data_IF_300186179131
#
_entry.id   IF_300186179131
#
_cell.length_a   1.000
_cell.length_b   1.000
_cell.length_c   1.000
_cell.angle_alpha   90.00
_cell.angle_beta   90.00
_cell.angle_gamma   90.00
#
_symmetry.space_group_name_H-M   'P 1'
#
loop_
_entity.id
_entity.type
_entity.pdbx_description
1 polymer ?
#
# COMPACT_ATOMS: atom_id res chain seq x y z
N UNK A 1 77.10 14.19 -41.36
CA UNK A 1 76.99 15.73 -40.83
C UNK A 1 76.11 16.38 -41.47
N UNK A 2 74.65 17.01 -40.86
CA UNK A 2 73.93 17.62 -41.62
C UNK A 2 74.36 18.92 -41.62
N UNK A 3 73.76 19.25 -43.11
CA UNK A 3 74.74 20.96 -43.36
C UNK A 3 73.61 21.87 -42.81
N UNK A 4 74.24 23.13 -42.69
CA UNK A 4 73.76 23.95 -42.04
C UNK A 4 72.12 24.34 -42.95
N UNK A 5 72.27 24.28 -44.11
CA UNK A 5 70.84 24.70 -44.94
C UNK A 5 69.65 23.44 -44.70
N UNK A 6 70.20 22.48 -44.52
CA UNK A 6 69.10 21.66 -43.77
C UNK A 6 69.05 21.55 -42.41
N UNK A 7 69.30 22.13 -41.51
CA UNK A 7 68.72 22.17 -40.20
C UNK A 7 67.58 23.45 -40.57
N UNK A 8 68.25 25.03 -40.80
CA UNK A 8 66.93 25.41 -41.16
C UNK A 8 65.81 25.11 -41.98
N UNK A 9 65.63 24.23 -42.91
CA UNK A 9 64.29 23.46 -43.48
C UNK A 9 64.09 23.05 -42.84
N UNK A 10 64.89 21.72 -42.17
CA UNK A 10 63.69 21.38 -41.13
C UNK A 10 63.13 22.17 -39.51
N UNK A 11 63.65 22.93 -39.29
CA UNK A 11 63.24 24.06 -38.20
C UNK A 11 62.26 24.64 -38.78
N UNK A 12 62.17 25.14 -39.97
CA UNK A 12 61.32 25.55 -40.57
C UNK A 12 59.91 24.91 -41.42
N UNK A 13 60.29 23.47 -41.90
CA UNK A 13 58.88 22.71 -41.39
C UNK A 13 58.25 22.17 -40.26
N UNK A 14 59.18 22.02 -39.10
CA UNK A 14 58.26 22.15 -37.84
C UNK A 14 57.67 23.42 -37.44
N UNK A 15 58.46 24.32 -37.65
CA UNK A 15 57.33 25.37 -37.49
C UNK A 15 55.73 25.35 -38.05
N UNK A 16 55.91 25.18 -39.81
CA UNK A 16 54.75 25.00 -40.34
C UNK A 16 53.82 23.93 -39.97
N UNK A 17 54.43 23.06 -39.50
CA UNK A 17 53.53 21.39 -38.98
C UNK A 17 52.97 22.01 -37.30
N UNK A 18 53.64 23.10 -36.86
CA UNK A 18 53.38 23.29 -35.60
C UNK A 18 52.24 24.82 -35.85
N UNK A 19 52.22 25.36 -36.89
CA UNK A 19 51.37 26.34 -37.25
C UNK A 19 49.99 25.72 -37.53
N UNK A 20 49.94 25.12 -38.60
CA UNK A 20 48.98 24.08 -38.98
C UNK A 20 48.39 23.15 -38.28
N UNK A 21 48.89 22.73 -37.28
CA UNK A 21 47.95 22.41 -35.76
C UNK A 21 47.63 23.13 -35.07
N UNK A 22 48.06 23.95 -34.71
CA UNK A 22 47.26 25.33 -33.85
C UNK A 22 45.98 25.73 -34.69
N UNK A 23 46.14 26.08 -35.94
CA UNK A 23 45.22 26.35 -36.53
C UNK A 23 44.03 25.25 -37.05
N UNK A 24 44.29 24.33 -37.00
CA UNK A 24 43.43 23.07 -36.89
C UNK A 24 42.63 22.91 -35.49
N UNK A 25 43.43 23.24 -34.59
CA UNK A 25 42.57 23.18 -33.21
C UNK A 25 41.94 24.31 -32.85
N UNK A 26 42.09 26.05 -33.77
CA UNK A 26 41.60 26.48 -33.25
C UNK A 26 40.09 27.01 -33.99
N UNK A 27 40.47 26.10 -35.15
CA UNK A 27 38.96 26.09 -36.05
C UNK A 27 38.24 24.71 -35.69
N UNK A 28 39.00 23.45 -34.61
CA UNK A 28 38.43 23.11 -34.06
C UNK A 28 37.43 23.44 -33.34
N UNK A 29 38.19 24.10 -32.20
CA UNK A 29 37.67 25.30 -31.14
C UNK A 29 36.07 25.92 -31.22
N UNK A 30 36.47 26.92 -32.20
CA UNK A 30 35.63 27.97 -32.93
C UNK A 30 34.46 26.63 -33.42
N UNK A 31 34.50 26.24 -33.90
CA UNK A 31 33.37 24.72 -34.20
C UNK A 31 32.63 24.46 -33.52
N UNK A 32 33.27 23.98 -32.62
CA UNK A 32 32.84 23.76 -31.31
C UNK A 32 31.94 25.12 -30.70
N UNK A 33 32.69 25.81 -30.65
CA UNK A 33 31.63 27.45 -29.76
C UNK A 33 30.99 27.82 -30.67
N UNK A 34 30.84 27.34 -31.75
CA UNK A 34 29.75 27.63 -32.95
C UNK A 34 28.39 26.67 -32.94
N UNK A 35 28.35 25.45 -32.28
CA UNK A 35 27.91 24.06 -32.34
C UNK A 35 26.79 24.73 -31.12
N UNK A 36 27.37 25.10 -29.84
CA UNK A 36 27.00 25.28 -28.76
C UNK A 36 25.95 26.26 -28.69
N UNK A 37 26.58 27.24 -29.46
CA UNK A 37 25.57 28.51 -29.32
C UNK A 37 24.64 28.62 -30.12
N UNK A 38 24.61 27.27 -31.29
CA UNK A 38 23.59 26.79 -32.15
C UNK A 38 22.43 25.64 -31.73
N UNK A 39 22.62 25.27 -30.03
CA UNK A 39 21.60 24.66 -29.39
C UNK A 39 21.58 23.08 -29.89
N UNK A 40 22.82 22.68 -30.73
CA UNK A 40 22.87 21.18 -31.60
C UNK A 40 23.48 20.33 -30.15
N UNK A 41 22.87 19.81 -29.60
CA UNK A 41 23.61 19.12 -28.64
C UNK A 41 23.28 17.80 -28.97
N UNK A 42 24.86 17.04 -29.39
CA UNK A 42 24.95 16.03 -29.75
C UNK A 42 24.01 14.90 -29.28
N UNK A 43 23.35 14.14 -30.37
CA UNK A 43 22.73 12.86 -30.56
C UNK A 43 23.68 11.55 -29.46
N UNK A 44 23.58 11.58 -28.58
CA UNK A 44 24.42 10.30 -28.37
C UNK A 44 25.44 10.77 -26.76
N UNK A 45 24.90 11.74 -26.13
CA UNK A 45 25.28 12.60 -24.72
C UNK A 45 24.15 12.48 -23.74
N UNK A 46 24.08 11.32 -23.12
CA UNK A 46 23.19 11.58 -21.84
C UNK A 46 23.29 12.10 -20.97
N UNK A 47 22.15 12.92 -20.73
CA UNK A 47 22.39 14.30 -19.59
C UNK A 47 22.81 13.94 -18.48
N UNK A 48 23.66 14.80 -17.76
CA UNK A 48 23.86 14.67 -16.45
C UNK A 48 22.86 14.95 -15.52
N UNK A 49 22.03 13.88 -14.62
CA UNK A 49 21.31 13.86 -13.80
C UNK A 49 21.25 14.24 -12.20
N UNK A 50 22.52 14.07 -12.12
CA UNK A 50 23.28 14.70 -10.63
C UNK A 50 25.50 14.83 -10.91
N UNK A 51 25.63 15.43 -9.91
CA UNK A 51 26.91 15.44 -9.69
C UNK A 51 27.56 15.51 -8.18
N UNK A 52 28.92 14.67 -8.27
CA UNK A 52 29.61 14.89 -7.16
C UNK A 52 30.75 15.07 -7.28
N UNK A 53 30.88 16.31 -6.81
CA UNK A 53 32.20 17.48 -7.32
C UNK A 53 32.25 17.42 -8.54
N UNK A 54 33.26 16.75 -9.08
CA UNK A 54 33.60 17.17 -10.83
C UNK A 54 32.88 15.63 -11.38
N UNK A 55 32.55 14.75 -10.92
CA UNK A 55 31.62 13.72 -11.57
C UNK A 55 30.25 13.57 -11.58
N UNK A 56 30.10 13.61 -12.36
CA UNK A 56 28.59 13.67 -13.41
C UNK A 56 28.32 12.39 -13.00
N UNK A 57 27.05 12.18 -12.59
CA UNK A 57 26.06 10.42 -12.59
C UNK A 57 25.09 10.45 -13.88
N UNK A 58 24.82 10.36 -14.92
CA UNK A 58 24.11 10.53 -15.86
C UNK A 58 22.98 9.46 -16.03
N UNK A 59 22.12 10.03 -16.96
CA UNK A 59 20.61 9.29 -16.82
C UNK A 59 20.87 7.70 -17.24
N UNK A 60 21.69 7.61 -18.60
CA UNK A 60 21.89 6.08 -18.71
C UNK A 60 22.92 5.52 -17.64
N UNK A 61 23.48 5.91 -17.15
CA UNK A 61 24.34 5.00 -15.79
C UNK A 61 23.08 4.63 -14.74
N UNK A 62 21.96 5.82 -14.23
CA UNK A 62 21.33 4.88 -13.43
C UNK A 62 20.15 4.42 -13.89
N UNK A 63 19.97 4.79 -14.96
CA UNK A 63 18.44 3.84 -15.87
C UNK A 63 19.13 2.68 -15.91
N UNK A 64 20.66 2.43 -15.98
CA UNK A 64 21.33 1.14 -16.30
C UNK A 64 21.25 0.10 -14.91
N UNK A 65 21.64 1.01 -13.59
CA UNK A 65 21.68 0.27 -12.48
C UNK A 65 19.78 0.37 -11.83
N UNK A 66 19.38 0.67 -12.32
CA UNK A 66 17.97 0.35 -11.77
C UNK A 66 17.74 -0.52 -13.00
N UNK A 67 17.48 -1.31 -14.23
CA UNK A 67 17.47 -2.17 -15.25
C UNK A 67 18.01 -2.90 -14.46
N UNK A 68 19.15 -2.96 -13.96
CA UNK A 68 20.05 -4.04 -13.87
C UNK A 68 19.40 -4.70 -12.36
N UNK A 69 18.91 -3.74 -11.17
CA UNK A 69 18.82 -4.05 -9.91
C UNK A 69 16.65 -4.56 -9.70
N UNK A 70 16.38 -4.23 -10.75
CA UNK A 70 14.77 -4.30 -10.83
C UNK A 70 14.06 -4.36 -12.31
N UNK A 71 14.66 -4.23 -13.25
CA UNK A 71 13.75 -4.43 -14.72
C UNK A 71 13.99 -5.37 -14.94
N UNK A 72 13.62 -6.72 -14.40
CA UNK A 72 13.04 -7.80 -14.34
C UNK A 72 11.90 -8.03 -14.20
N UNK A 73 11.97 -7.45 -12.77
CA UNK A 73 10.15 -7.44 -11.93
C UNK A 73 9.52 -6.23 -12.79
N UNK A 74 9.84 -5.06 -12.84
CA UNK A 74 8.92 -4.25 -13.37
C UNK A 74 8.64 -4.59 -14.74
N UNK A 75 9.40 -5.09 -15.68
CA UNK A 75 8.97 -5.98 -17.11
C UNK A 75 7.72 -6.85 -16.90
N UNK A 76 7.84 -8.02 -15.91
CA UNK A 76 7.28 -8.87 -15.81
C UNK A 76 5.93 -8.09 -15.19
N UNK A 77 6.04 -7.14 -14.19
CA UNK A 77 4.35 -6.48 -13.66
C UNK A 77 3.82 -5.81 -15.05
N UNK A 78 4.72 -5.30 -16.16
CA UNK A 78 4.32 -4.74 -16.98
C UNK A 78 3.40 -5.67 -18.24
N UNK A 79 4.16 -6.81 -18.18
CA UNK A 79 3.50 -7.93 -19.27
C UNK A 79 2.50 -8.51 -19.01
N UNK A 80 2.45 -8.80 -17.53
CA UNK A 80 1.06 -9.40 -16.99
C UNK A 80 -0.17 -8.42 -16.60
N UNK A 81 0.13 -6.86 -16.51
CA UNK A 81 -1.09 -6.01 -16.87
C UNK A 81 -1.76 -6.05 -18.24
N UNK A 82 -0.45 -6.14 -19.26
CA UNK A 82 -0.93 -6.25 -20.65
C UNK A 82 -1.75 -7.61 -20.98
N UNK A 83 -0.97 -8.73 -20.65
CA UNK A 83 -1.97 -10.41 -20.43
C UNK A 83 -3.04 -10.15 -19.89
N UNK A 84 -3.80 -9.85 -18.42
CA UNK A 84 -4.53 -9.56 -17.85
C UNK A 84 -5.69 -8.91 -18.72
N UNK A 85 -5.46 -7.03 -19.05
CA UNK A 85 -5.88 -6.78 -19.46
C UNK A 85 -6.97 -7.24 -20.79
N UNK A 86 -5.82 -7.75 -21.65
CA UNK A 86 -6.54 -8.37 -22.80
C UNK A 86 -6.88 -9.87 -23.00
N UNK A 87 -6.65 -10.36 -21.94
CA UNK A 87 -7.86 -11.80 -21.29
C UNK A 87 -9.18 -11.09 -20.77
N UNK A 88 -9.30 -10.06 -20.06
CA UNK A 88 -10.56 -9.65 -19.85
C UNK A 88 -11.23 -9.20 -20.64
N UNK A 89 -10.85 -8.11 -21.15
CA UNK A 89 -11.20 -7.80 -23.01
C UNK A 89 -11.62 -9.24 -23.62
N UNK A 90 -11.20 -10.15 -23.58
CA UNK A 90 -11.28 -11.22 -24.86
C UNK A 90 -12.72 -12.26 -23.83
N UNK A 91 -13.19 -12.21 -22.60
CA UNK A 91 -13.86 -13.01 -21.63
C UNK A 91 -14.97 -11.81 -21.40
N UNK A 92 -14.78 -10.55 -21.81
CA UNK A 92 -15.77 -9.28 -21.82
C UNK A 92 -15.99 -8.88 -20.32
N UNK A 93 -14.83 -9.54 -19.41
CA UNK A 93 -14.78 -9.20 -17.76
C UNK A 93 -14.54 -7.86 -18.14
N UNK A 94 -15.41 -7.10 -16.96
CA UNK A 94 -15.57 -5.55 -16.86
C UNK A 94 -15.57 -5.13 -15.48
N UNK A 95 -14.42 -4.98 -14.42
CA UNK A 95 -14.45 -3.91 -12.88
C UNK A 95 -14.86 -3.37 -13.19
N UNK A 96 -16.10 -2.73 -11.98
CA UNK A 96 -17.24 -1.57 -12.13
C UNK A 96 -16.65 -1.03 -11.27
N UNK A 97 -17.14 0.27 -11.18
CA UNK A 97 -16.42 1.22 -10.34
C UNK A 97 -17.09 1.07 -8.95
N UNK A 98 -17.91 0.19 -8.48
CA UNK A 98 -18.77 -0.14 -7.15
C UNK A 98 -18.14 -1.00 -6.74
N UNK A 99 -17.46 -2.16 -7.18
CA UNK A 99 -16.46 -3.20 -6.91
C UNK A 99 -15.19 -2.72 -6.50
N UNK A 100 -14.21 -1.74 -7.50
CA UNK A 100 -13.04 -0.58 -7.11
C UNK A 100 -13.32 -0.06 -5.87
N UNK A 101 -14.19 0.41 -5.70
CA UNK A 101 -14.80 1.25 -4.25
C UNK A 101 -14.81 0.53 -3.44
N UNK A 102 -15.45 -1.11 -2.99
CA UNK A 102 -15.93 -1.74 -1.96
C UNK A 102 -13.93 -2.38 -1.77
N UNK A 103 -13.58 -2.78 -2.90
CA UNK A 103 -12.13 -3.14 -2.38
C UNK A 103 -11.34 -2.40 -1.79
N UNK A 104 -10.69 -1.05 -2.21
CA UNK A 104 -10.47 0.45 -1.40
C UNK A 104 -10.84 -0.17 -0.39
N UNK A 105 -12.15 0.43 0.23
CA UNK A 105 -13.02 0.72 1.39
C UNK A 105 -12.54 -0.69 2.30
N UNK A 106 -12.12 -1.97 1.75
CA UNK A 106 -11.71 -2.94 2.40
C UNK A 106 -10.23 -2.97 2.75
N UNK A 107 -9.33 -2.20 2.03
CA UNK A 107 -8.16 -2.06 1.91
C UNK A 107 -7.70 -1.42 2.80
N UNK A 108 -8.17 0.02 2.79
CA UNK A 108 -8.61 0.85 3.89
C UNK A 108 -8.89 0.45 5.44
N UNK A 109 -9.89 -0.23 5.40
CA UNK A 109 -10.44 -0.65 6.89
C UNK A 109 -9.38 -1.03 8.10
N UNK A 110 -7.79 -0.80 7.34
CA UNK A 110 -6.81 -1.90 8.54
C UNK A 110 -6.26 -0.89 8.55
N UNK A 111 -5.95 0.58 8.16
CA UNK A 111 -5.61 1.90 8.56
C UNK A 111 -6.66 2.62 9.52
N UNK A 112 -5.92 3.58 10.07
CA UNK A 112 -6.64 4.64 11.48
C UNK A 112 -7.75 5.58 10.42
N UNK A 113 -7.22 5.94 8.72
CA UNK A 113 -7.89 6.84 8.39
C UNK A 113 -7.54 6.58 7.02
N UNK A 114 -8.49 6.88 5.63
CA UNK A 114 -7.76 6.50 4.24
C UNK A 114 -6.18 7.80 4.06
N UNK A 115 -6.67 8.59 4.83
CA UNK A 115 -4.98 9.56 4.31
C UNK A 115 -4.10 8.66 4.73
N UNK A 116 -3.64 7.82 6.27
CA UNK A 116 -2.70 7.58 6.82
C UNK A 116 -2.76 6.10 5.73
N UNK A 117 -3.50 5.50 4.79
CA UNK A 117 -3.80 4.31 3.96
C UNK A 117 -2.42 4.51 3.11
N UNK A 118 -3.15 5.74 2.45
CA UNK A 118 -2.06 6.31 0.74
C UNK A 118 -0.80 6.73 1.26
N UNK A 119 -1.05 7.70 2.40
CA UNK A 119 0.48 8.03 2.83
C UNK A 119 1.64 6.69 3.06
N UNK A 120 1.05 5.60 3.74
CA UNK A 120 1.65 4.33 3.96
C UNK A 120 1.85 3.95 2.07
N UNK A 121 1.23 3.48 1.50
CA UNK A 121 1.45 3.28 0.27
C UNK A 121 2.33 4.18 -0.49
N UNK A 122 2.25 5.37 -0.74
CA UNK A 122 3.13 6.34 -1.25
C UNK A 122 4.81 6.43 -0.68
N UNK A 123 4.96 6.16 0.76
CA UNK A 123 6.21 6.37 1.46
C UNK A 123 6.62 4.62 1.31
N UNK A 124 6.05 3.60 1.58
CA UNK A 124 6.89 2.33 1.80
C UNK A 124 6.79 1.73 -0.18
N UNK A 125 5.72 1.92 -0.89
CA UNK A 125 5.73 0.98 -1.99
C UNK A 125 5.94 1.93 -3.09
N UNK A 126 6.17 3.60 -3.22
CA UNK A 126 5.73 4.60 -4.47
C UNK A 126 4.80 4.75 -4.93
N UNK A 127 3.66 4.07 -4.58
CA UNK A 127 2.34 4.15 -5.29
C UNK A 127 1.58 5.48 -4.83
N UNK A 128 1.39 6.28 -6.28
CA UNK A 128 0.32 7.70 -6.02
C UNK A 128 -1.32 6.41 -5.89
N UNK A 129 -1.95 7.23 -5.14
CA UNK A 129 -3.79 7.00 -5.45
C UNK A 129 -4.19 6.51 -6.78
N UNK A 130 -3.44 7.27 -7.62
CA UNK A 130 -4.06 6.48 -9.17
C UNK A 130 -3.67 5.06 -8.92
N UNK A 131 -2.63 5.10 -8.75
CA UNK A 131 -1.89 3.94 -8.74
C UNK A 131 -1.97 2.78 -8.19
N UNK A 132 -2.58 2.90 -6.78
CA UNK A 132 -3.20 1.98 -6.03
C UNK A 132 -4.67 1.48 -6.36
N UNK A 133 -5.23 2.90 -7.13
CA UNK A 133 -6.70 2.11 -7.72
C UNK A 133 -6.48 1.27 -8.78
N UNK A 134 -5.34 1.54 -9.75
CA UNK A 134 -5.05 0.58 -11.07
C UNK A 134 -4.63 -0.74 -10.69
N UNK A 135 -4.21 -0.61 -9.25
CA UNK A 135 -3.40 -2.14 -8.86
C UNK A 135 -4.93 -2.90 -8.13
N UNK A 136 -5.96 -2.16 -7.52
CA UNK A 136 -7.22 -2.88 -6.89
C UNK A 136 -7.96 -3.48 -8.67
N UNK A 137 -8.05 -2.00 -9.96
CA UNK A 137 -8.55 -3.09 -10.96
C UNK A 137 -7.83 -4.71 -11.26
N UNK A 138 -6.38 -4.13 -11.28
CA UNK A 138 -6.01 -5.22 -12.07
C UNK A 138 -6.21 -6.27 -11.24
N UNK A 139 -6.10 -6.50 -9.58
CA UNK A 139 -6.37 -7.34 -8.63
C UNK A 139 -7.65 -7.96 -9.17
N UNK A 140 -9.32 -7.32 -9.20
CA UNK A 140 -9.75 -7.76 -8.94
C UNK A 140 -10.54 -8.55 -10.62
N UNK A 141 -9.44 -7.83 -11.74
CA UNK A 141 -9.80 -8.26 -13.16
C UNK A 141 -9.12 -9.91 -13.04
N UNK A 142 -7.87 -9.84 -12.29
CA UNK A 142 -7.21 -11.39 -12.37
C UNK A 142 -7.94 -11.88 -11.60
N UNK A 143 -8.75 -12.21 -10.45
CA UNK A 143 -9.65 -12.81 -9.30
C UNK A 143 -10.74 -12.82 -10.73
N UNK A 144 -11.64 -12.37 -11.58
CA UNK A 144 -12.18 -12.72 -12.21
C UNK A 144 -12.12 -13.72 -13.51
N UNK A 145 -10.71 -13.50 -13.74
CA UNK A 145 -10.28 -14.21 -15.04
C UNK A 145 -10.46 -15.83 -14.36
N UNK A 146 -9.74 -15.87 -13.37
CA UNK A 146 -8.66 -17.31 -12.38
C UNK A 146 -10.20 -18.04 -12.04
N UNK A 147 -11.35 -17.06 -11.82
CA UNK A 147 -12.79 -17.75 -11.22
C UNK A 147 -13.69 -18.13 -12.26
N UNK A 148 -13.66 -17.66 -13.40
CA UNK A 148 -14.72 -17.29 -15.01
C UNK A 148 -14.95 -19.11 -15.26
N UNK A 149 -14.72 -19.79 -15.06
CA UNK A 149 -14.92 -20.87 -14.72
C UNK A 149 -15.42 -21.66 -14.10
N UNK A 150 -15.63 -20.88 -12.89
CA UNK A 150 -15.81 -21.97 -11.70
C UNK A 150 -16.87 -21.74 -10.81
N UNK A 151 -18.11 -22.82 -11.11
CA UNK A 151 -19.33 -22.89 -10.67
C UNK A 151 -19.40 -23.29 -9.31
N UNK A 152 -19.80 -22.36 -8.21
CA UNK A 152 -19.95 -22.73 -6.79
C UNK A 152 -21.71 -23.38 -6.60
N UNK A 153 -21.84 -24.66 -6.19
CA UNK A 153 -23.53 -24.70 -5.96
C UNK A 153 -23.97 -23.90 -4.62
N UNK A 154 -24.87 -23.67 -4.87
CA UNK A 154 -25.99 -22.83 -3.35
C UNK A 154 -25.79 -23.82 -2.11
N UNK A 155 -25.64 -25.16 -2.49
CA UNK A 155 -25.25 -26.07 -1.28
C UNK A 155 -24.10 -25.66 -0.87
N UNK A 156 -23.37 -25.42 -1.46
CA UNK A 156 -21.68 -25.31 -0.82
C UNK A 156 -21.74 -23.99 -0.33
N UNK A 157 -22.52 -23.02 -0.76
CA UNK A 157 -22.72 -21.60 -0.07
C UNK A 157 -23.43 -22.08 1.56
N UNK A 158 -24.19 -22.71 1.24
CA UNK A 158 -25.15 -23.05 2.59
C UNK A 158 -24.07 -23.79 3.59
N UNK A 159 -23.63 -24.58 3.15
CA UNK A 159 -22.65 -25.78 4.08
C UNK A 159 -21.46 -24.52 4.77
N UNK A 160 -21.16 -24.12 3.60
CA UNK A 160 -20.14 -22.75 4.39
C UNK A 160 -20.74 -21.56 5.16
N UNK A 161 -22.00 -21.13 4.86
CA UNK A 161 -22.57 -20.35 5.93
C UNK A 161 -22.57 -20.87 7.36
N UNK A 162 -23.31 -22.12 7.28
CA UNK A 162 -23.50 -22.94 8.69
C UNK A 162 -22.36 -23.59 9.57
N UNK A 163 -21.66 -23.72 8.53
CA UNK A 163 -19.83 -23.52 9.04
C UNK A 163 -19.32 -22.61 10.07
N UNK A 164 -19.40 -21.62 9.46
CA UNK A 164 -19.14 -19.97 9.50
C UNK A 164 -20.22 -19.40 10.08
N UNK A 165 -21.13 -19.76 10.51
CA UNK A 165 -22.48 -18.38 11.33
C UNK A 165 -22.19 -17.98 11.86
N UNK A 166 -20.64 -17.71 13.19
CA UNK A 166 -20.74 -16.67 13.84
C UNK A 166 -19.90 -15.39 13.17
N UNK A 167 -19.29 -16.20 11.97
CA UNK A 167 -18.57 -14.68 11.12
C UNK A 167 -19.75 -13.81 10.33
N UNK A 168 -20.66 -14.32 9.77
CA UNK A 168 -22.01 -13.75 9.42
C UNK A 168 -22.84 -13.12 10.39
N UNK A 169 -22.92 -13.58 11.60
CA UNK A 169 -23.88 -13.03 12.64
C UNK A 169 -24.09 -11.72 12.36
N UNK A 170 -24.56 -10.94 12.24
CA UNK A 170 -24.50 -8.97 12.98
C UNK A 170 -24.25 -9.44 14.50
N UNK A 171 -23.33 -8.61 14.92
CA UNK A 171 -22.78 -8.42 16.04
C UNK A 171 -23.48 -7.00 16.56
N UNK A 172 -23.52 -6.88 17.74
CA UNK A 172 -24.07 -5.13 18.17
C UNK A 172 -22.46 -4.75 18.47
N UNK A 173 -22.22 -3.50 18.24
CA UNK A 173 -21.10 -2.70 18.51
C UNK A 173 -20.96 -2.05 19.24
N UNK A 174 -20.15 -1.74 20.27
CA UNK A 174 -20.81 -0.68 21.35
C UNK A 174 -19.27 -0.05 21.70
N UNK A 175 -19.10 1.26 21.67
CA UNK A 175 -17.95 2.16 22.23
C UNK A 175 -18.38 2.70 23.17
N UNK A 176 -16.83 1.99 24.20
CA UNK A 176 -16.83 2.41 25.36
C UNK A 176 -15.87 2.99 25.68
N UNK A 177 -16.02 3.48 27.34
CA UNK A 177 -14.43 4.07 28.12
C UNK A 177 -14.61 2.97 29.27
N UNK A 178 -13.68 3.13 29.91
CA UNK A 178 -13.29 2.48 30.92
C UNK A 178 -12.53 3.22 31.79
N UNK A 179 -12.88 3.01 33.57
CA UNK A 179 -11.63 3.46 34.26
C UNK A 179 -11.41 2.02 35.12
N UNK A 180 -9.94 1.85 34.92
CA UNK A 180 -10.12 0.25 36.02
C UNK A 180 -9.23 0.77 37.22
N UNK A 181 -9.44 0.09 38.34
CA UNK A 181 -9.03 0.42 39.74
C UNK A 181 -8.99 -0.88 39.98
N UNK A 182 -7.52 -0.97 40.93
CA UNK A 182 -7.47 -2.06 41.70
C UNK A 182 -8.30 -2.62 42.59
N UNK A 183 -9.16 -2.19 43.69
CA UNK A 183 -10.34 -2.68 44.36
C UNK A 183 -11.77 -2.28 44.10
N UNK A 184 -12.48 -3.25 45.00
CA UNK A 184 -13.74 -2.03 44.66
C UNK A 184 -14.52 -1.47 45.34
N UNK A 185 -13.26 -0.83 46.39
CA UNK A 185 -13.78 0.70 47.07
C UNK A 185 -13.06 1.51 46.24
N UNK A 186 -11.65 1.25 45.43
CA UNK A 186 -11.57 2.55 44.41
C UNK A 186 -12.76 2.74 43.61
N UNK A 187 -13.01 1.32 43.06
CA UNK A 187 -14.41 1.76 42.17
C UNK A 187 -15.32 2.69 42.48
N UNK A 188 -15.60 1.79 43.79
CA UNK A 188 -17.16 2.74 44.34
C UNK A 188 -16.84 4.29 45.05
N UNK A 189 -15.57 4.63 45.04
CA UNK A 189 -15.43 6.72 44.89
C UNK A 189 -15.19 6.90 43.48
N UNK A 190 -14.67 6.27 42.34
CA UNK A 190 -15.22 6.50 41.54
C UNK A 190 -16.62 6.88 40.53
N UNK A 191 -17.26 5.84 41.37
CA UNK A 191 -18.83 6.13 40.98
C UNK A 191 -19.46 7.30 41.79
N UNK A 192 -18.85 7.44 42.94
CA UNK A 192 -19.36 8.59 43.60
C UNK A 192 -19.11 9.77 42.97
N UNK A 193 -17.93 10.30 42.83
CA UNK A 193 -16.96 11.22 41.93
C UNK A 193 -18.25 11.53 40.62
N UNK A 194 -18.59 10.53 39.77
CA UNK A 194 -19.33 9.92 38.42
C UNK A 194 -20.57 11.07 38.92
N UNK A 195 -21.47 10.53 39.90
CA UNK A 195 -22.51 10.75 40.45
C UNK A 195 -22.75 12.35 40.92
N UNK A 196 -21.50 12.92 41.08
CA UNK A 196 -21.49 14.05 41.76
C UNK A 196 -21.16 15.44 40.32
N UNK A 197 -21.07 15.02 39.15
CA UNK A 197 -21.20 15.31 37.72
C UNK A 197 -19.81 15.51 36.93
N UNK A 198 -18.89 14.85 37.57
CA UNK A 198 -17.24 14.87 37.31
C UNK A 198 -16.92 14.29 35.99
N UNK A 199 -16.65 15.07 35.29
CA UNK A 199 -15.81 14.34 33.89
C UNK A 199 -15.31 12.72 34.34
N UNK A 200 -15.70 11.85 33.07
CA UNK A 200 -15.27 10.61 33.22
C UNK A 200 -13.88 10.91 32.61
N UNK A 201 -13.75 11.33 31.55
CA UNK A 201 -11.88 11.51 30.71
C UNK A 201 -10.89 12.09 31.70
N UNK A 202 -11.54 12.88 32.53
CA UNK A 202 -10.58 13.44 33.49
C UNK A 202 -10.35 12.10 34.56
N UNK A 203 -11.23 11.68 34.88
CA UNK A 203 -11.17 11.03 36.48
C UNK A 203 -10.75 9.41 35.75
N UNK A 204 -10.65 9.70 34.91
CA UNK A 204 -9.97 8.20 33.79
C UNK A 204 -8.73 8.74 33.90
N UNK A 205 -8.34 9.84 33.59
CA UNK A 205 -6.32 10.36 33.29
C UNK A 205 -6.12 10.34 34.81
N UNK A 206 -6.87 10.51 35.61
CA UNK A 206 -6.24 10.79 37.25
C UNK A 206 -5.89 9.48 37.56
N UNK A 207 -7.14 8.32 37.80
CA UNK A 207 -6.82 7.57 38.71
C UNK A 207 -7.03 5.97 37.79
N UNK A 208 -7.38 6.10 36.52
CA UNK A 208 -7.23 4.34 35.78
C UNK A 208 -5.57 3.89 35.71
N UNK A 209 -5.99 2.83 36.13
CA UNK A 209 -4.67 1.72 36.25
C UNK A 209 -4.10 1.07 34.61
N UNK A 210 -5.34 1.21 34.02
CA UNK A 210 -5.22 0.83 32.75
C UNK A 210 -4.26 2.18 31.71
N UNK A 211 -3.10 1.38 31.05
CA UNK A 211 -2.19 2.68 30.61
C UNK A 211 -2.55 3.57 29.50
N UNK A 212 -3.05 2.77 28.81
CA UNK A 212 -3.47 2.51 27.47
C UNK A 212 -4.47 3.58 27.58
N UNK A 213 -5.75 3.41 27.88
CA UNK A 213 -6.88 4.05 27.77
C UNK A 213 -6.73 5.50 28.48
N UNK A 214 -6.15 5.59 29.76
CA UNK A 214 -6.33 6.62 30.68
C UNK A 214 -5.99 7.52 30.24
N UNK A 215 -4.56 7.32 28.86
CA UNK A 215 -3.93 8.36 28.10
C UNK A 215 -5.29 9.45 26.71
N UNK A 216 -6.22 8.34 26.56
CA UNK A 216 -7.44 8.66 25.63
C UNK A 216 -8.95 8.69 26.58
N UNK A 217 -8.93 9.40 27.44
CA UNK A 217 -10.31 9.78 28.90
C UNK A 217 -10.36 8.12 29.28
N UNK A 218 -9.73 7.12 28.78
CA UNK A 218 -10.31 5.92 29.56
C UNK A 218 -11.58 5.18 28.00
N UNK A 219 -10.90 5.78 26.82
CA UNK A 219 -11.64 5.12 25.79
C UNK A 219 -10.95 3.59 25.20
N UNK A 220 -11.34 2.60 25.41
CA UNK A 220 -11.26 1.52 25.04
C UNK A 220 -11.92 1.10 23.31
N UNK A 221 -12.36 2.32 22.60
CA UNK A 221 -13.19 2.32 21.21
C UNK A 221 -14.11 1.42 20.88
N UNK A 222 -14.08 1.04 19.90
CA UNK A 222 -15.48 -0.58 19.39
C UNK A 222 -15.17 -1.91 20.00
N UNK A 223 -16.31 -2.56 20.77
CA UNK A 223 -15.91 -3.16 21.33
C UNK A 223 -17.62 -4.50 20.18
N UNK A 224 -17.04 -5.49 20.51
CA UNK A 224 -18.45 -6.60 19.70
C UNK A 224 -19.30 -6.75 21.57
N UNK A 225 -20.39 -7.45 20.92
CA UNK A 225 -20.86 -7.60 22.39
C UNK A 225 -20.94 -9.09 23.09
N UNK A 226 -20.03 -9.95 21.89
CA UNK A 226 -19.27 -11.19 22.42
C UNK A 226 -17.82 -11.35 22.19
N UNK A 227 -17.26 -9.75 22.47
CA UNK A 227 -15.74 -9.86 22.37
C UNK A 227 -14.84 -11.05 23.36
N UNK A 228 -14.21 -12.00 22.91
CA UNK A 228 -13.81 -12.88 24.00
C UNK A 228 -12.02 -12.03 24.70
N UNK A 229 -11.75 -10.76 24.27
CA UNK A 229 -10.87 -10.28 24.84
C UNK A 229 -11.31 -9.44 26.37
N UNK A 230 -12.72 -9.66 26.07
CA UNK A 230 -13.17 -8.40 27.47
C UNK A 230 -13.92 -9.59 28.24
N UNK A 231 -14.15 -9.31 29.75
CA UNK A 231 -15.17 -10.19 30.55
C UNK A 231 -16.43 -10.13 30.09
N UNK A 232 -17.39 -11.69 29.96
CA UNK A 232 -18.41 -11.71 30.45
C UNK A 232 -19.48 -10.82 30.47
N UNK A 233 -19.08 -10.62 32.11
CA UNK A 233 -20.06 -10.21 32.87
C UNK A 233 -19.93 -8.16 32.56
N UNK A 234 -19.05 -7.87 31.88
CA UNK A 234 -18.52 -6.44 31.41
C UNK A 234 -19.64 -6.24 30.37
N UNK A 235 -19.44 -7.05 29.21
CA UNK A 235 -20.23 -7.37 27.87
C UNK A 235 -21.69 -7.02 28.22
N UNK A 236 -22.02 -8.45 28.96
CA UNK A 236 -23.73 -7.86 29.26
C UNK A 236 -23.98 -6.79 29.69
N UNK A 237 -23.50 -6.38 30.93
CA UNK A 237 -23.88 -4.93 31.52
C UNK A 237 -23.85 -4.06 30.38
N UNK A 238 -22.68 -3.51 29.82
CA UNK A 238 -22.69 -2.52 28.31
C UNK A 238 -23.94 -2.63 27.89
N UNK A 239 -24.13 -4.01 27.07
CA UNK A 239 -25.62 -4.08 25.89
C UNK A 239 -26.62 -3.88 26.60
N UNK A 240 -26.73 -3.96 28.40
CA UNK A 240 -27.65 -3.28 28.94
C UNK A 240 -28.01 -1.65 28.65
N UNK A 241 -27.19 -0.81 28.45
CA UNK A 241 -26.82 0.39 29.03
C UNK A 241 -27.43 0.92 27.37
N UNK A 242 -27.82 2.41 27.90
CA UNK A 242 -28.35 3.46 26.90
C UNK A 242 -26.76 4.14 26.38
N UNK A 243 -26.88 5.30 25.74
CA UNK A 243 -25.63 5.76 25.45
C UNK A 243 -25.65 7.09 26.41
N UNK A 244 -25.01 7.22 27.08
CA UNK A 244 -24.02 8.23 28.06
C UNK A 244 -24.40 7.37 29.51
N UNK A 245 -25.07 6.15 29.49
CA UNK A 245 -24.96 5.69 31.13
C UNK A 245 -23.88 5.03 31.68
N UNK A 246 -23.36 4.66 32.70
CA UNK A 246 -22.29 4.16 33.76
C UNK A 246 -22.87 3.30 34.39
N UNK A 247 -21.76 2.59 34.31
CA UNK A 247 -22.59 0.75 35.34
C UNK A 247 -21.16 0.72 36.10
N UNK A 248 -20.82 0.35 36.80
CA UNK A 248 -20.18 -0.13 37.69
C UNK A 248 -20.39 -0.30 39.26
N UNK A 249 -19.47 -0.92 40.11
CA UNK A 249 -18.57 -1.66 39.76
C UNK A 249 -18.31 -2.50 39.16
N UNK A 250 -17.28 -3.36 38.50
CA UNK A 250 -17.85 -4.79 37.25
C UNK A 250 -16.43 -5.23 37.84
N UNK A 251 -16.56 -6.50 37.77
CA UNK A 251 -15.21 -7.38 38.33
C UNK A 251 -14.37 -7.62 36.49
N UNK A 252 -13.19 -7.23 36.28
CA UNK A 252 -12.57 -7.20 35.53
C UNK A 252 -11.23 -7.43 35.50
N UNK A 253 -10.76 -8.90 35.66
CA UNK A 253 -9.86 -10.14 35.95
C UNK A 253 -8.81 -9.83 37.39
N UNK A 254 -8.14 -9.64 37.78
CA UNK A 254 -8.03 -8.69 39.45
C UNK A 254 -7.99 -7.51 39.73
N UNK A 255 -8.86 -7.05 38.59
CA UNK A 255 -9.08 -5.58 39.18
C UNK A 255 -10.47 -5.46 38.87
N UNK A 256 -10.75 -4.14 39.07
CA UNK A 256 -12.40 -3.28 38.85
C UNK A 256 -12.67 -2.44 38.01
N UNK A 257 -13.61 -1.91 37.37
CA UNK A 257 -13.94 -1.65 36.00
C UNK A 257 -15.24 -0.84 36.49
N UNK A 258 -15.06 0.82 35.80
CA UNK A 258 -16.00 1.54 35.89
C UNK A 258 -16.30 1.67 34.47
N UNK A 259 -17.43 1.37 33.34
CA UNK A 259 -17.64 1.80 32.06
C UNK A 259 -18.23 2.53 31.93
N UNK A 260 -18.87 3.42 30.31
CA UNK A 260 -19.82 3.81 30.02
C UNK A 260 -19.86 3.54 28.68
N UNK A 261 -21.40 3.60 28.13
CA UNK A 261 -21.91 3.27 26.93
C UNK A 261 -21.49 5.07 26.16
N UNK A 262 -20.29 5.32 25.46
CA UNK A 262 -20.52 5.82 24.45
C UNK A 262 -21.86 6.32 23.24
N UNK A 263 -21.83 5.19 22.72
CA UNK A 263 -22.57 4.52 21.75
C UNK A 263 -22.79 2.89 21.36
N UNK A 264 -24.18 2.99 21.39
CA UNK A 264 -24.27 1.28 20.79
C UNK A 264 -24.41 1.39 18.74
N UNK A 265 -24.26 0.29 18.52
CA UNK A 265 -23.98 -0.16 16.88
C UNK A 265 -25.43 -1.16 16.69
N UNK A 266 -26.23 -1.15 16.69
CA UNK A 266 -27.27 -2.30 16.36
C UNK A 266 -26.79 -2.76 15.03
N UNK A 267 -26.04 -3.53 14.35
CA UNK A 267 -25.83 -3.81 12.79
C UNK A 267 -26.91 -4.33 12.50
N UNK A 268 -27.65 -3.51 11.04
CA UNK A 268 -28.63 -3.82 10.16
C UNK A 268 -28.53 -5.40 10.08
N UNK A 269 -29.35 -6.27 9.78
CA UNK A 269 -29.35 -7.37 9.16
C UNK A 269 -28.53 -7.23 7.79
N UNK A 270 -27.80 -7.88 7.84
CA UNK A 270 -26.76 -8.06 6.50
C UNK A 270 -28.04 -8.20 5.30
N UNK A 271 -27.57 -7.89 4.09
CA UNK A 271 -28.75 -8.31 3.04
C UNK A 271 -27.91 -9.78 2.56
N UNK A 272 -28.71 -10.86 2.56
CA UNK A 272 -28.20 -11.82 2.57
C UNK A 272 -27.93 -12.50 1.41
N UNK A 273 -28.40 -11.42 0.37
CA UNK A 273 -27.81 -11.68 -1.45
C UNK A 273 -26.54 -11.51 -1.06
N UNK A 274 -26.27 -10.11 -0.33
CA UNK A 274 -24.91 -9.97 -0.65
C UNK A 274 -23.93 -10.96 0.08
N UNK A 275 -23.76 -11.52 1.19
CA UNK A 275 -23.36 -11.83 2.11
C UNK A 275 -23.27 -13.63 1.02
N UNK A 276 -24.66 -13.57 0.79
CA UNK A 276 -23.96 -15.46 -0.32
C UNK A 276 -23.37 -14.93 -1.48
N UNK A 277 -23.17 -13.66 -2.35
CA UNK A 277 -22.52 -13.33 -3.04
C UNK A 277 -21.08 -13.05 -2.62
N UNK A 278 -21.08 -12.28 -1.71
CA UNK A 278 -19.01 -12.88 -1.09
C UNK A 278 -19.08 -14.04 -0.75
N UNK A 279 -19.60 -15.28 -0.44
CA UNK A 279 -19.39 -16.73 -0.04
C UNK A 279 -19.03 -17.22 -1.18
N UNK A 280 -19.67 -16.83 -2.18
CA UNK A 280 -20.16 -17.48 -4.00
C UNK A 280 -18.29 -17.09 -4.36
N UNK A 281 -17.74 -15.82 -3.91
CA UNK A 281 -16.30 -14.91 -4.78
C UNK A 281 -15.29 -15.63 -3.82
N UNK A 282 -15.32 -15.89 -2.79
CA UNK A 282 -14.33 -16.13 -1.56
C UNK A 282 -14.05 -18.07 -2.16
N UNK A 283 -15.27 -18.66 -2.43
CA UNK A 283 -15.41 -19.91 -2.23
C UNK A 283 -14.88 -20.34 -4.10
N UNK A 284 -15.36 -19.58 -5.13
CA UNK A 284 -14.50 -19.69 -6.02
C UNK A 284 -13.23 -19.30 -6.15
N UNK A 285 -12.58 -18.30 -5.46
CA UNK A 285 -10.65 -17.91 -5.34
C UNK A 285 -10.55 -19.01 -4.77
N UNK A 286 -10.61 -19.81 -3.86
CA UNK A 286 -10.37 -20.87 -3.17
C UNK A 286 -10.21 -22.01 -3.79
N UNK A 287 -10.79 -22.09 -4.86
CA UNK A 287 -11.34 -23.15 -5.84
C UNK A 287 -10.16 -22.90 -7.13
N UNK A 288 -9.63 -21.98 -7.31
CA UNK A 288 -9.12 -21.24 -8.60
C UNK A 288 -7.73 -21.70 -8.29
N UNK A 289 -6.36 -21.69 -9.34
CA UNK A 289 -5.43 -21.48 -9.48
C UNK A 289 -4.70 -20.51 -8.62
N UNK A 290 -3.53 -20.57 -8.49
CA UNK A 290 -2.91 -19.63 -7.95
C UNK A 290 -2.67 -18.41 -8.57
N UNK A 291 -2.89 -17.13 -8.28
CA UNK A 291 -3.06 -16.14 -9.59
C UNK A 291 -1.75 -16.16 -10.05
N UNK A 292 -0.33 -16.11 -9.54
CA UNK A 292 0.90 -16.02 -10.16
C UNK A 292 0.65 -17.23 -11.51
N UNK A 293 -0.04 -18.59 -11.21
CA UNK A 293 -0.25 -19.22 -11.79
C UNK A 293 -0.68 -19.09 -13.32
N UNK A 294 -2.12 -18.30 -12.61
CA UNK A 294 -3.14 -18.08 -13.81
C UNK A 294 -2.09 -16.42 -14.69
N UNK A 295 -1.24 -15.35 -14.08
CA UNK A 295 -0.75 -14.60 -15.02
C UNK A 295 0.37 -15.74 -15.95
N UNK A 296 1.01 -16.60 -15.36
CA UNK A 296 1.92 -17.00 -16.10
C UNK A 296 1.27 -17.86 -17.24
N UNK A 297 0.41 -18.67 -17.53
CA UNK A 297 -0.78 -19.13 -18.19
C UNK A 297 -0.80 -18.13 -19.41
N UNK A 298 -1.72 -16.51 -18.97
CA UNK A 298 -2.06 -15.98 -19.41
C UNK A 298 -0.89 -15.74 -20.18
N UNK A 299 0.63 -15.57 -19.92
CA UNK A 299 1.91 -15.04 -20.59
C UNK A 299 1.93 -16.04 -21.61
N UNK A 300 2.19 -17.52 -21.24
CA UNK A 300 1.89 -18.16 -21.75
C UNK A 300 0.77 -18.18 -23.78
N UNK A 301 -0.09 -18.37 -23.07
CA UNK A 301 -1.66 -17.89 -24.00
C UNK A 301 -1.22 -16.85 -24.95
N UNK A 302 -0.61 -15.70 -24.64
CA UNK A 302 -0.48 -14.73 -25.52
C UNK A 302 1.08 -14.37 -25.93
N UNK A 303 1.32 -15.43 -26.18
CA UNK A 303 3.26 -16.00 -26.83
C UNK A 303 4.15 -14.49 -26.79
N UNK A 304 4.21 -14.43 -24.94
CA UNK A 304 4.87 -12.79 -24.47
C UNK A 304 6.46 -13.22 -24.41
N UNK A 305 7.05 -12.68 -25.17
CA UNK A 305 8.77 -12.68 -25.89
C UNK A 305 9.23 -11.43 -24.94
N UNK A 306 10.58 -11.78 -23.90
CA UNK A 306 11.65 -11.14 -23.52
C UNK A 306 12.64 -10.94 -24.33
N UNK A 307 12.56 -9.75 -25.12
CA UNK A 307 13.68 -9.18 -26.02
C UNK A 307 14.74 -8.42 -25.01
N UNK A 308 15.38 -8.79 -24.69
CA UNK A 308 16.37 -8.22 -23.47
C UNK A 308 17.92 -8.81 -23.93
N UNK A 309 18.79 -7.46 -24.21
CA UNK A 309 19.94 -7.93 -24.62
C UNK A 309 20.72 -7.58 -23.17
N UNK A 310 21.05 -9.05 -23.28
CA UNK A 310 22.13 -8.94 -21.94
C UNK A 310 23.70 -8.49 -21.93
N UNK A 311 23.68 -8.32 -22.70
CA UNK A 311 25.47 -7.51 -23.09
C UNK A 311 25.64 -6.63 -22.31
N UNK A 312 24.78 -6.06 -21.31
CA UNK A 312 25.61 -5.30 -20.26
C UNK A 312 25.84 -6.24 -18.85
N UNK A 313 25.92 -7.34 -18.78
CA UNK A 313 26.22 -8.18 -17.67
C UNK A 313 27.39 -9.15 -17.73
N UNK A 314 28.51 -8.33 -18.46
CA UNK A 314 29.49 -9.11 -19.34
C UNK A 314 30.66 -7.86 -18.86
#
# INVERSE_FOLDING_TARGET
>A
MMTRQERLLRNAVILLAIATLMLGGLLFWSLRAMAILKGEAAEGESSDIARAGDQPVTDQQWIGELKKKHGDEVLLTLLNHIVVSKEAKALGITVTEKEIEKELQRSIAGYGSEQQYYEQMESELGLSREEVREEAVYRLTLQEIATAGITISESEIDDYLAQNAERFTPKKKMELSMIKVYTYEEAEKVMDRLEQDEDFAALAAEVSIDEESRLHGGSIGMVEEDDPFWPEELLQTASGLEAGDIAGPLQAGDAYAVIRLEKAIVPREQNQAEIRQQVREELALEKAPPLQQVEKDLRAKYDTAIYIDNSLQD
#
